data_IF_716542932505
#
_entry.id   IF_716542932505
#
_cell.length_a   1.000
_cell.length_b   1.000
_cell.length_c   1.000
_cell.angle_alpha   90.00
_cell.angle_beta   90.00
_cell.angle_gamma   90.00
#
_symmetry.space_group_name_H-M   'P 1'
#
loop_
_entity.id
_entity.type
_entity.pdbx_description
1 polymer ?
#
# COMPACT_ATOMS: atom_id res chain seq x y z
N UNK A 1 45.26 12.86 3.55
CA UNK A 1 44.64 13.33 5.13
C UNK A 1 43.24 14.10 5.26
N UNK A 2 43.01 12.67 5.83
CA UNK A 2 41.29 13.86 6.30
C UNK A 2 40.12 13.58 5.02
N UNK A 3 39.75 12.38 4.89
CA UNK A 3 38.74 11.98 4.41
C UNK A 3 38.21 11.22 5.65
N UNK A 4 37.35 12.09 6.50
CA UNK A 4 36.48 12.02 7.66
C UNK A 4 35.23 12.78 7.55
N UNK A 5 34.32 12.56 7.53
CA UNK A 5 32.54 12.93 7.81
C UNK A 5 31.45 12.81 6.57
N UNK A 6 31.78 11.27 6.82
CA UNK A 6 30.19 10.90 5.93
C UNK A 6 29.70 9.52 7.02
N UNK A 7 29.45 9.19 8.02
CA UNK A 7 28.91 8.56 8.22
C UNK A 7 27.68 8.58 9.25
N UNK A 8 26.61 9.24 8.68
CA UNK A 8 25.74 9.73 8.59
C UNK A 8 24.65 7.78 9.12
N UNK A 9 24.66 7.51 10.49
CA UNK A 9 23.84 6.57 10.88
C UNK A 9 22.54 7.04 10.52
N UNK A 10 21.79 5.64 9.56
CA UNK A 10 20.51 5.76 9.41
C UNK A 10 20.29 4.65 10.65
N UNK A 11 20.18 4.82 11.81
CA UNK A 11 19.55 3.87 12.71
C UNK A 11 17.85 4.25 13.46
N UNK A 12 17.34 3.38 12.38
CA UNK A 12 15.63 3.34 12.65
C UNK A 12 15.49 2.16 13.27
N UNK A 13 15.94 2.61 14.72
CA UNK A 13 15.24 1.12 15.59
C UNK A 13 13.54 1.30 15.38
N UNK A 14 13.67 0.19 14.61
CA UNK A 14 12.33 -0.93 14.76
C UNK A 14 11.99 -1.14 16.26
N UNK A 15 11.09 -0.38 16.90
CA UNK A 15 10.53 -0.63 18.36
C UNK A 15 9.63 -1.81 18.03
N UNK A 16 9.16 -2.80 17.97
CA UNK A 16 8.78 -3.99 18.37
C UNK A 16 7.99 -4.01 19.60
N UNK A 17 7.07 -3.01 20.01
CA UNK A 17 6.34 -3.38 21.32
C UNK A 17 5.23 -4.16 21.06
N UNK A 18 5.62 -5.62 21.46
CA UNK A 18 4.36 -6.71 21.87
C UNK A 18 4.57 -6.48 23.34
N UNK A 19 3.69 -5.94 24.16
CA UNK A 19 3.46 -6.60 25.77
C UNK A 19 1.77 -7.24 25.34
N UNK A 20 1.70 -8.56 25.19
CA UNK A 20 0.81 -9.49 25.55
C UNK A 20 0.66 -9.72 26.83
N UNK A 21 -0.32 -8.62 27.64
CA UNK A 21 -0.46 -8.95 29.16
C UNK A 21 -1.46 -9.92 29.13
N UNK A 22 -1.54 -11.50 28.92
CA UNK A 22 -2.44 -12.05 29.30
C UNK A 22 -3.15 -11.68 30.48
N UNK A 23 -4.51 -11.97 30.57
CA UNK A 23 -5.13 -11.95 31.64
C UNK A 23 -6.53 -12.98 31.70
N UNK A 24 -5.78 -14.10 31.93
CA UNK A 24 -6.43 -15.19 32.19
C UNK A 24 -8.06 -15.42 32.83
N UNK A 25 -8.93 -15.28 32.15
CA UNK A 25 -10.73 -15.67 32.18
C UNK A 25 -10.38 -17.09 32.26
N UNK A 26 -11.21 -17.48 33.34
CA UNK A 26 -11.49 -18.80 33.82
C UNK A 26 -12.21 -19.36 32.32
N UNK A 27 -12.29 -20.19 31.74
CA UNK A 27 -12.87 -21.41 30.76
C UNK A 27 -14.05 -22.03 31.55
N UNK A 28 -14.84 -21.49 31.15
CA UNK A 28 -16.31 -22.48 31.63
C UNK A 28 -16.24 -23.71 30.67
N UNK A 29 -15.78 -24.65 31.51
CA UNK A 29 -16.06 -25.91 30.17
C UNK A 29 -17.85 -26.03 30.23
N UNK A 30 -18.62 -25.90 28.63
CA UNK A 30 -19.36 -26.18 28.07
C UNK A 30 -18.72 -27.55 26.86
N UNK A 31 -19.63 -28.29 27.76
CA UNK A 31 -19.35 -30.15 26.41
C UNK A 31 -19.89 -29.42 25.63
N UNK A 32 -18.97 -29.94 24.38
CA UNK A 32 -20.03 -30.50 22.75
C UNK A 32 -20.95 -31.05 22.98
N UNK A 33 -22.30 -30.35 22.75
CA UNK A 33 -23.74 -31.49 22.35
C UNK A 33 -23.30 -31.43 20.68
N UNK A 34 -23.42 -32.78 20.80
CA UNK A 34 -23.51 -33.60 19.30
C UNK A 34 -25.15 -33.24 18.70
N UNK A 35 -25.03 -33.62 17.49
CA UNK A 35 -26.05 -33.65 16.44
C UNK A 35 -27.24 -32.71 16.90
N UNK A 36 -27.61 -32.19 16.04
CA UNK A 36 -28.44 -31.85 14.83
C UNK A 36 -28.36 -31.43 13.57
N UNK A 37 -28.13 -32.56 12.66
CA UNK A 37 -28.84 -32.06 11.33
C UNK A 37 -29.96 -31.18 11.40
N UNK A 38 -29.86 -29.80 11.26
CA UNK A 38 -30.80 -29.16 10.94
C UNK A 38 -30.48 -29.23 9.35
N UNK A 39 -31.86 -29.68 9.13
CA UNK A 39 -32.33 -29.45 7.46
C UNK A 39 -32.78 -27.71 7.41
N UNK A 40 -31.51 -27.01 6.38
CA UNK A 40 -31.61 -25.92 6.32
C UNK A 40 -32.64 -25.92 5.24
N UNK A 41 -33.89 -25.30 5.95
CA UNK A 41 -35.19 -25.31 5.25
C UNK A 41 -35.05 -23.64 4.80
N UNK A 42 -34.57 -23.93 3.68
CA UNK A 42 -34.45 -22.37 2.39
C UNK A 42 -36.03 -22.26 2.53
N UNK A 43 -36.84 -22.11 3.26
CA UNK A 43 -37.67 -20.75 3.35
C UNK A 43 -36.83 -19.12 3.48
N UNK A 44 -36.80 -19.16 2.27
CA UNK A 44 -35.77 -17.27 2.67
C UNK A 44 -37.38 -16.68 2.58
N UNK A 45 -37.03 -16.64 3.78
CA UNK A 45 -37.54 -15.53 4.51
C UNK A 45 -36.81 -13.59 4.48
N UNK A 46 -37.33 -13.34 3.18
CA UNK A 46 -36.67 -11.68 2.91
C UNK A 46 -34.87 -12.01 3.26
N UNK A 47 -34.65 -11.66 2.02
CA UNK A 47 -33.16 -11.31 1.96
C UNK A 47 -32.72 -9.85 1.96
N UNK A 48 -32.10 -8.92 2.94
CA UNK A 48 -30.99 -7.68 2.59
C UNK A 48 -29.94 -7.97 2.83
N UNK A 49 -29.44 -6.94 1.94
CA UNK A 49 -28.01 -6.95 1.74
C UNK A 49 -27.47 -5.71 1.88
N UNK A 50 -25.83 -5.20 2.57
CA UNK A 50 -25.64 -3.58 2.89
C UNK A 50 -25.06 -3.38 1.48
N UNK A 51 -24.85 -2.40 1.07
CA UNK A 51 -23.90 -2.23 -0.14
C UNK A 51 -23.67 -0.92 -0.20
N UNK A 52 -22.27 -0.75 -0.12
CA UNK A 52 -20.99 0.46 -0.33
C UNK A 52 -21.39 1.21 -1.31
N UNK A 53 -21.74 2.72 -1.05
CA UNK A 53 -22.10 3.51 -2.28
C UNK A 53 -20.79 3.99 -2.40
N UNK A 54 -20.17 4.72 -1.06
CA UNK A 54 -19.11 5.81 -1.29
C UNK A 54 -18.91 6.35 0.17
N UNK A 55 -17.33 6.12 0.24
CA UNK A 55 -16.41 6.66 1.47
C UNK A 55 -15.93 7.74 0.95
N UNK A 56 -16.31 8.81 1.75
CA UNK A 56 -15.43 10.14 2.41
C UNK A 56 -14.35 9.98 3.24
N UNK A 57 -13.69 11.11 3.37
CA UNK A 57 -12.72 11.07 4.35
C UNK A 57 -13.65 11.11 6.02
N UNK A 58 -14.57 12.01 6.18
CA UNK A 58 -15.35 11.81 7.48
C UNK A 58 -16.58 11.36 7.24
N UNK A 59 -17.09 10.14 6.27
CA UNK A 59 -18.12 10.09 5.86
C UNK A 59 -18.27 8.94 5.33
N UNK A 60 -20.09 8.00 5.50
CA UNK A 60 -19.70 7.13 4.49
C UNK A 60 -21.11 6.51 4.08
N UNK A 61 -21.31 6.61 2.70
CA UNK A 61 -22.74 6.03 2.06
C UNK A 61 -22.89 5.22 1.85
N UNK A 62 -23.69 4.95 2.61
CA UNK A 62 -24.77 3.13 2.68
C UNK A 62 -25.78 2.71 2.07
N UNK A 63 -25.84 1.80 0.89
CA UNK A 63 -27.10 1.60 0.28
C UNK A 63 -27.22 0.68 1.10
N UNK A 64 -28.90 -0.25 0.52
CA UNK A 64 -29.23 -1.81 1.42
C UNK A 64 -30.06 -1.64 0.07
N UNK A 65 -29.78 -3.32 -0.44
CA UNK A 65 -30.72 -3.94 -1.53
C UNK A 65 -31.57 -5.03 -1.22
N UNK A 66 -32.84 -4.81 -0.73
CA UNK A 66 -34.08 -5.96 -0.24
C UNK A 66 -34.50 -7.30 -1.58
N UNK A 67 -34.37 -8.31 -1.46
CA UNK A 67 -34.87 -9.13 -2.01
C UNK A 67 -36.22 -9.74 -1.42
N UNK A 68 -37.53 -9.05 -1.57
CA UNK A 68 -38.54 -9.27 -1.49
C UNK A 68 -38.95 -10.94 -1.28
N UNK A 69 -38.88 -11.99 -0.32
CA UNK A 69 -40.21 -13.32 -0.86
C UNK A 69 -41.31 -13.14 -1.06
N UNK A 70 -41.93 -13.88 -1.29
CA UNK A 70 -43.53 -14.25 -1.67
C UNK A 70 -44.67 -13.63 -0.26
N UNK A 71 -43.79 -13.49 1.01
CA UNK A 71 -44.67 -13.22 2.07
C UNK A 71 -44.44 -12.09 2.47
N UNK A 72 -43.46 -11.37 2.14
CA UNK A 72 -43.38 -9.69 2.62
C UNK A 72 -43.26 -9.44 1.92
N UNK A 73 -43.81 -8.41 1.14
CA UNK A 73 -43.93 -6.56 0.34
C UNK A 73 -43.06 -5.68 1.47
N UNK A 74 -42.50 -4.87 0.34
CA UNK A 74 -42.01 -3.51 0.99
C UNK A 74 -43.40 -2.61 2.07
N UNK A 75 -44.75 -3.00 1.68
CA UNK A 75 -45.47 -2.64 2.56
C UNK A 75 -45.67 -2.79 3.86
N UNK A 76 -44.82 -4.00 4.26
CA UNK A 76 -44.63 -4.63 5.13
C UNK A 76 -43.69 -4.24 6.18
N UNK A 77 -42.60 -3.41 5.46
CA UNK A 77 -41.82 -2.75 6.47
C UNK A 77 -42.05 -1.67 6.91
N UNK A 78 -42.06 -1.16 8.34
CA UNK A 78 -42.30 0.09 9.32
C UNK A 78 -41.37 1.05 8.97
N UNK A 79 -40.18 0.57 9.30
CA UNK A 79 -38.56 1.74 9.24
C UNK A 79 -37.60 0.88 8.86
N UNK A 80 -36.35 1.68 8.24
CA UNK A 80 -35.24 0.86 8.66
C UNK A 80 -33.96 1.99 9.76
N UNK A 81 -32.94 1.62 10.03
CA UNK A 81 -32.47 2.12 11.22
C UNK A 81 -31.16 1.35 10.96
N UNK A 82 -30.00 2.69 10.99
CA UNK A 82 -28.64 2.37 10.25
C UNK A 82 -27.85 2.82 11.76
N UNK A 83 -27.00 1.75 12.25
CA UNK A 83 -26.13 1.67 13.01
C UNK A 83 -24.85 1.30 12.81
N UNK A 84 -24.07 1.54 13.68
CA UNK A 84 -22.47 1.69 13.86
C UNK A 84 -21.52 1.35 14.90
N UNK A 85 -20.63 0.67 14.84
CA UNK A 85 -19.78 0.46 16.09
C UNK A 85 -18.34 0.80 15.24
N UNK A 86 -17.70 1.41 16.13
CA UNK A 86 -16.03 1.42 16.07
C UNK A 86 -15.59 1.52 17.88
N UNK A 87 -14.88 0.43 17.63
CA UNK A 87 -14.31 0.39 18.74
C UNK A 87 -15.19 -0.09 19.87
N UNK A 88 -15.21 1.24 20.72
CA UNK A 88 -16.47 1.42 22.12
C UNK A 88 -17.40 2.19 21.64
N UNK A 89 -17.27 2.93 20.48
CA UNK A 89 -18.47 4.04 20.21
C UNK A 89 -19.12 3.89 19.24
N UNK A 90 -21.10 3.47 19.93
CA UNK A 90 -21.77 2.83 19.26
C UNK A 90 -22.84 4.29 18.48
N UNK A 91 -23.54 4.31 17.36
CA UNK A 91 -24.43 5.10 16.53
C UNK A 91 -25.65 4.56 16.14
N UNK A 92 -27.03 5.01 16.47
CA UNK A 92 -27.97 4.66 16.01
C UNK A 92 -28.72 5.57 15.07
N UNK A 93 -29.11 5.43 13.88
CA UNK A 93 -29.89 6.13 13.43
C UNK A 93 -31.24 6.54 13.95
N UNK A 94 -32.00 7.77 13.27
CA UNK A 94 -33.18 8.10 13.56
C UNK A 94 -34.12 7.07 12.95
N UNK A 95 -35.68 6.82 12.86
CA UNK A 95 -36.02 5.59 11.82
C UNK A 95 -36.10 6.14 10.48
N UNK A 96 -35.72 5.28 9.72
CA UNK A 96 -35.67 6.10 8.05
C UNK A 96 -36.86 5.43 7.45
N UNK A 97 -38.02 6.03 6.45
CA UNK A 97 -39.10 5.69 6.10
C UNK A 97 -38.83 4.48 5.33
N UNK A 98 -39.83 3.50 5.33
CA UNK A 98 -39.74 2.35 4.51
C UNK A 98 -39.61 2.05 2.90
N UNK A 99 -38.99 3.58 2.35
CA UNK A 99 -38.70 4.24 1.11
C UNK A 99 -37.83 4.18 1.14
N UNK A 100 -36.88 4.84 1.99
CA UNK A 100 -35.52 4.82 2.00
C UNK A 100 -34.35 3.28 1.70
N UNK A 101 -33.60 3.86 0.63
CA UNK A 101 -32.48 2.48 0.36
C UNK A 101 -31.23 3.13 0.62
N UNK A 102 -30.53 4.11 1.82
CA UNK A 102 -29.79 4.35 1.58
C UNK A 102 -29.43 5.80 2.99
N UNK A 103 -28.46 5.77 3.23
CA UNK A 103 -27.65 6.79 4.20
C UNK A 103 -26.37 7.30 4.56
N UNK A 104 -26.42 8.50 4.73
CA UNK A 104 -25.28 9.20 5.05
C UNK A 104 -24.64 8.94 6.19
N UNK A 105 -23.61 8.29 6.71
CA UNK A 105 -23.24 8.63 8.31
C UNK A 105 -22.04 9.52 8.16
N UNK A 106 -22.08 10.70 9.20
CA UNK A 106 -21.12 11.89 8.96
C UNK A 106 -20.41 11.90 10.04
N UNK A 107 -19.50 12.29 9.91
CA UNK A 107 -18.71 12.63 11.42
C UNK A 107 -17.71 11.84 11.86
N UNK A 108 -17.53 11.21 10.92
CA UNK A 108 -16.19 9.32 11.37
C UNK A 108 -15.02 9.96 11.08
N UNK A 109 -13.67 9.22 12.30
CA UNK A 109 -12.67 9.47 12.35
C UNK A 109 -12.45 8.69 10.84
N UNK A 110 -11.43 9.52 10.29
CA UNK A 110 -10.87 9.26 9.23
C UNK A 110 -9.69 7.86 9.52
N UNK A 111 -9.73 7.36 7.93
CA UNK A 111 -8.47 5.56 8.11
C UNK A 111 -9.26 5.02 9.13
N UNK A 112 -10.51 4.35 9.27
CA UNK A 112 -11.22 4.22 10.55
C UNK A 112 -11.78 2.84 10.38
N UNK A 113 -12.07 1.85 10.83
CA UNK A 113 -12.97 0.78 10.53
C UNK A 113 -14.49 0.75 11.03
N UNK A 114 -15.25 0.76 10.19
CA UNK A 114 -16.51 0.95 10.98
C UNK A 114 -17.50 -0.57 10.79
N UNK A 115 -18.25 -1.37 11.71
CA UNK A 115 -19.27 -2.66 11.45
C UNK A 115 -20.31 -1.62 11.42
N UNK A 116 -21.17 -1.24 10.17
CA UNK A 116 -22.54 -0.82 10.21
C UNK A 116 -23.44 -1.84 9.71
N UNK A 117 -24.36 -1.66 10.32
CA UNK A 117 -25.74 -2.43 10.70
C UNK A 117 -26.63 -2.10 10.10
N UNK A 118 -27.55 -2.35 9.38
CA UNK A 118 -28.69 -1.88 8.57
C UNK A 118 -29.52 -2.46 9.70
N UNK A 119 -30.47 -1.87 9.95
CA UNK A 119 -32.00 -2.73 10.48
C UNK A 119 -33.18 -2.60 10.32
N UNK A 120 -33.95 -4.07 9.40
CA UNK A 120 -35.01 -3.59 9.26
C UNK A 120 -35.92 -3.68 9.96
N UNK A 121 -37.19 -2.91 10.32
CA UNK A 121 -37.93 -3.28 11.21
C UNK A 121 -39.45 -3.37 9.98
N UNK A 122 -40.04 -4.83 10.58
CA UNK A 122 -41.29 -5.02 9.88
C UNK A 122 -42.40 -6.02 10.36
N UNK A 123 -43.69 -5.73 10.37
CA UNK A 123 -44.83 -6.47 11.18
C UNK A 123 -44.84 -7.92 10.66
N UNK A 124 -44.52 -9.13 10.96
CA UNK A 124 -45.39 -10.34 10.65
C UNK A 124 -46.54 -10.80 10.50
N UNK A 125 -47.01 -11.53 9.82
CA UNK A 125 -48.34 -11.45 9.75
C UNK A 125 -48.94 -11.89 10.80
N UNK A 126 -47.99 -12.77 11.57
CA UNK A 126 -48.67 -12.77 13.41
C UNK A 126 -49.04 -11.85 14.15
N UNK A 127 -48.73 -10.60 13.77
CA UNK A 127 -48.40 -8.82 14.13
C UNK A 127 -47.32 -8.58 14.74
N UNK A 128 -46.75 -9.95 15.27
CA UNK A 128 -45.28 -9.49 15.95
C UNK A 128 -44.04 -8.84 15.21
N UNK A 129 -43.64 -7.44 15.82
CA UNK A 129 -42.55 -7.01 15.60
C UNK A 129 -41.07 -7.74 15.24
N UNK A 130 -40.61 -7.60 14.06
CA UNK A 130 -39.38 -8.44 13.53
C UNK A 130 -38.60 -7.42 13.11
N UNK A 131 -37.17 -7.66 13.49
CA UNK A 131 -36.01 -6.91 13.22
C UNK A 131 -35.40 -7.71 12.21
N UNK A 132 -34.94 -6.90 11.41
CA UNK A 132 -33.55 -8.20 10.55
C UNK A 132 -32.59 -7.19 10.17
N UNK A 133 -31.40 -8.01 10.90
CA UNK A 133 -30.27 -6.98 10.86
C UNK A 133 -29.29 -7.62 10.55
N UNK A 134 -28.81 -6.70 9.01
CA UNK A 134 -27.52 -7.08 8.19
C UNK A 134 -25.91 -6.24 8.25
N UNK A 135 -24.84 -6.57 8.56
CA UNK A 135 -23.61 -5.70 8.97
C UNK A 135 -22.90 -6.20 8.19
N UNK A 136 -21.76 -4.95 7.71
CA UNK A 136 -21.27 -5.14 6.64
C UNK A 136 -19.86 -3.88 7.84
N UNK A 137 -18.59 -4.01 7.00
CA UNK A 137 -17.29 -3.80 7.82
C UNK A 137 -16.86 -2.89 6.53
N UNK A 138 -16.72 -1.29 6.85
CA UNK A 138 -16.71 -0.46 5.85
C UNK A 138 -15.34 0.70 6.42
N UNK A 139 -14.60 1.43 5.69
CA UNK A 139 -13.55 1.99 6.06
C UNK A 139 -13.86 3.37 5.60
N UNK A 140 -13.71 4.53 6.27
CA UNK A 140 -13.23 5.81 5.51
C UNK A 140 -12.04 6.22 5.23
N UNK A 141 -12.08 6.73 4.16
CA UNK A 141 -10.97 7.43 3.29
C UNK A 141 -9.93 7.76 4.56
N UNK A 142 -8.13 7.48 3.87
CA UNK A 142 -7.53 7.72 4.88
C UNK A 142 -7.10 9.48 4.12
N UNK A 143 -6.95 10.31 4.86
CA UNK A 143 -7.03 12.16 5.16
C UNK A 143 -5.04 12.01 4.70
N UNK A 144 -5.34 12.76 4.06
CA UNK A 144 -3.31 12.80 3.14
C UNK A 144 -3.62 14.33 3.46
N UNK A 145 -2.27 14.32 4.81
CA UNK A 145 -2.36 15.56 4.84
C UNK A 145 -1.52 16.80 3.54
N UNK A 146 -1.98 17.91 3.47
CA UNK A 146 -1.55 18.46 1.87
C UNK A 146 0.16 18.53 2.61
N UNK A 147 0.26 19.06 3.86
CA UNK A 147 1.81 19.41 4.59
C UNK A 147 2.69 18.01 4.19
N UNK A 148 2.26 17.04 4.20
CA UNK A 148 3.26 15.83 4.07
C UNK A 148 3.55 15.78 2.39
N UNK A 149 2.43 15.87 1.73
CA UNK A 149 2.52 15.91 0.44
C UNK A 149 3.19 16.95 -0.61
N UNK A 150 3.41 18.24 0.25
CA UNK A 150 4.46 18.98 -0.05
C UNK A 150 5.78 18.83 0.34
N UNK A 151 6.00 18.12 1.78
CA UNK A 151 7.49 17.96 2.53
C UNK A 151 8.05 16.64 1.50
N UNK A 152 6.43 15.57 0.70
CA UNK A 152 7.37 14.81 -0.34
C UNK A 152 7.82 15.53 -1.35
N UNK A 153 6.94 16.63 -2.06
CA UNK A 153 7.50 16.38 -3.41
C UNK A 153 8.48 17.58 -3.36
N UNK A 154 8.75 17.95 -1.83
CA UNK A 154 10.66 19.11 -1.63
C UNK A 154 11.77 17.94 -1.78
N UNK A 155 10.99 16.49 -1.13
CA UNK A 155 12.35 15.92 -0.81
C UNK A 155 12.59 15.17 -2.40
N UNK A 156 11.86 14.93 -3.28
CA UNK A 156 11.97 14.45 -4.73
C UNK A 156 12.24 15.60 -5.56
N UNK A 157 12.01 16.64 -5.15
CA UNK A 157 12.74 17.63 -6.20
C UNK A 157 13.90 18.24 -5.71
N UNK A 158 14.33 18.15 -4.36
CA UNK A 158 15.97 18.06 -3.92
C UNK A 158 16.79 16.58 -4.25
N UNK A 159 15.96 15.76 -4.45
CA UNK A 159 16.84 14.59 -5.04
C UNK A 159 17.62 14.74 -6.88
N UNK A 160 16.20 15.10 -7.50
CA UNK A 160 16.33 15.34 -8.55
C UNK A 160 17.11 17.02 -9.44
N UNK A 161 17.36 17.88 -8.36
CA UNK A 161 18.18 18.92 -8.50
C UNK A 161 19.44 18.48 -8.15
N UNK A 162 20.20 17.69 -6.91
CA UNK A 162 21.37 16.71 -6.74
C UNK A 162 21.78 15.82 -8.13
N UNK A 163 20.80 15.27 -8.61
CA UNK A 163 20.94 14.48 -9.70
C UNK A 163 21.88 14.85 -11.17
N UNK A 164 21.01 15.75 -11.22
CA UNK A 164 21.35 16.88 -12.21
C UNK A 164 22.46 17.65 -12.40
N UNK A 165 22.83 18.18 -10.57
CA UNK A 165 23.85 18.84 -10.43
C UNK A 165 25.37 17.58 -10.51
N UNK A 166 25.41 16.19 -10.34
CA UNK A 166 25.77 15.34 -10.49
C UNK A 166 26.35 15.17 -11.98
N UNK A 167 25.03 14.88 -12.82
CA UNK A 167 25.57 15.00 -14.41
C UNK A 167 26.04 16.23 -14.62
N UNK A 168 25.76 17.18 -14.46
CA UNK A 168 26.71 18.30 -15.05
C UNK A 168 28.11 18.29 -14.81
N UNK A 169 28.24 17.74 -13.37
CA UNK A 169 29.78 17.43 -12.68
C UNK A 169 30.78 15.98 -13.97
N UNK A 170 29.72 15.16 -13.90
CA UNK A 170 30.17 14.19 -14.87
C UNK A 170 30.97 14.41 -15.58
N UNK A 171 29.67 15.44 -16.64
CA UNK A 171 29.70 15.83 -18.48
C UNK A 171 30.77 16.65 -18.16
N UNK A 172 31.04 17.85 -17.26
CA UNK A 172 32.18 18.64 -17.28
C UNK A 172 33.37 18.07 -17.29
N UNK A 173 33.88 17.07 -16.37
CA UNK A 173 34.74 16.18 -16.25
C UNK A 173 35.36 15.42 -17.37
N UNK A 174 34.31 14.50 -18.15
CA UNK A 174 34.61 13.89 -19.40
C UNK A 174 34.99 15.69 -20.54
N UNK A 175 34.89 16.14 -20.71
CA UNK A 175 35.05 17.42 -21.61
C UNK A 175 36.57 17.68 -21.28
N UNK A 176 36.59 17.77 -19.66
CA UNK A 176 37.96 18.30 -19.48
C UNK A 176 39.30 17.19 -19.95
N UNK A 177 38.79 15.97 -20.03
CA UNK A 177 39.76 14.76 -19.97
C UNK A 177 40.09 14.77 -21.20
N UNK A 178 39.11 14.69 -22.53
CA UNK A 178 39.25 15.12 -23.45
C UNK A 178 39.65 16.58 -23.98
N UNK A 179 40.09 17.36 -23.81
CA UNK A 179 40.94 18.70 -24.02
C UNK A 179 42.16 18.52 -23.27
N UNK A 180 42.40 17.54 -22.10
CA UNK A 180 43.66 17.45 -21.65
C UNK A 180 44.43 16.10 -22.87
N UNK A 181 43.81 15.56 -23.17
CA UNK A 181 44.16 14.40 -23.97
C UNK A 181 44.82 15.14 -25.36
N UNK A 182 43.74 16.03 -26.17
CA UNK A 182 43.90 16.65 -27.16
C UNK A 182 45.40 17.25 -27.56
N UNK A 183 45.60 17.94 -26.00
CA UNK A 183 46.72 18.99 -25.35
C UNK A 183 48.20 18.29 -25.99
N UNK A 184 48.27 16.82 -24.84
CA UNK A 184 49.19 15.93 -25.28
C UNK A 184 49.50 15.19 -25.98
N UNK A 185 49.06 15.18 -27.23
CA UNK A 185 48.52 14.79 -28.35
C UNK A 185 49.46 15.69 -29.31
N UNK A 186 48.54 17.02 -29.59
CA UNK A 186 49.55 18.10 -30.45
C UNK A 186 51.12 18.08 -29.91
N UNK A 187 51.52 18.23 -28.26
CA UNK A 187 52.76 18.30 -28.01
C UNK A 187 53.84 17.18 -28.54
N UNK A 188 53.08 15.73 -28.54
CA UNK A 188 53.67 14.64 -28.92
C UNK A 188 53.92 14.47 -30.56
N UNK A 189 53.03 15.48 -31.18
CA UNK A 189 52.89 15.59 -32.07
C UNK A 189 54.31 16.75 -33.11
N UNK A 190 54.34 17.72 -32.04
CA UNK A 190 55.03 18.69 -32.47
C UNK A 190 56.77 18.24 -32.16
N UNK A 191 57.21 16.90 -31.26
CA UNK A 191 58.32 16.84 -30.73
C UNK A 191 58.72 15.44 -31.34
N UNK A 192 57.64 15.28 -32.55
CA UNK A 192 58.55 14.16 -33.74
C UNK A 192 59.48 14.80 -34.65
N UNK A 193 60.72 14.20 -34.12
CA UNK A 193 61.32 14.92 -35.38
C UNK A 193 60.95 15.02 -37.26
N UNK A 194 61.40 15.99 -37.48
CA UNK A 194 60.12 15.53 -39.34
C UNK A 194 61.87 14.50 -39.95
N UNK A 195 61.29 13.06 -39.53
CA UNK A 195 62.12 12.03 -40.14
C UNK A 195 61.93 12.22 -41.76
N UNK A 196 62.55 12.84 -42.76
CA UNK A 196 62.40 12.74 -43.94
C UNK A 196 62.81 11.62 -45.03
N UNK A 197 61.84 10.81 -45.11
CA UNK A 197 61.78 10.10 -45.99
C UNK A 197 62.55 9.26 -46.48
N UNK A 198 62.06 7.71 -46.31
CA UNK A 198 62.20 6.61 -46.76
C UNK A 198 61.61 5.66 -47.41
N UNK A 199 60.87 5.14 -48.59
CA UNK A 199 59.95 4.37 -48.93
C UNK A 199 60.54 3.13 -48.69
N UNK A 200 59.93 2.17 -47.94
CA UNK A 200 59.75 0.28 -47.71
C UNK A 200 58.63 0.20 -46.71
N UNK A 201 58.14 -0.48 -48.26
CA UNK A 201 56.62 -1.59 -48.15
C UNK A 201 57.68 -2.74 -48.17
N UNK A 202 56.37 -3.92 -48.07
CA UNK A 202 56.26 -4.48 -46.81
C UNK A 202 56.35 -5.98 -46.62
N UNK A 203 56.70 -6.72 -45.22
CA UNK A 203 56.67 -7.75 -45.40
C UNK A 203 56.83 -8.27 -43.48
N UNK A 204 56.44 -9.24 -43.33
CA UNK A 204 56.87 -10.51 -42.31
C UNK A 204 55.38 -10.86 -41.12
N UNK A 205 54.76 -11.36 -41.21
CA UNK A 205 54.24 -12.49 -40.88
C UNK A 205 54.22 -12.94 -39.01
N UNK A 206 53.46 -13.04 -38.34
CA UNK A 206 53.23 -14.29 -37.46
C UNK A 206 54.11 -13.80 -35.82
N UNK A 207 53.59 -14.88 -34.58
CA UNK A 207 51.87 -14.57 -34.20
C UNK A 207 52.25 -14.69 -32.61
N UNK A 208 50.81 -14.70 -32.16
CA UNK A 208 50.17 -15.49 -30.56
C UNK A 208 51.34 -14.84 -29.64
N UNK A 209 50.84 -14.27 -28.83
CA UNK A 209 50.78 -14.47 -27.06
C UNK A 209 49.34 -13.85 -26.47
N UNK A 210 48.22 -14.71 -25.80
CA UNK A 210 47.91 -15.33 -25.40
C UNK A 210 48.48 -14.77 -23.46
N UNK A 211 47.45 -14.98 -22.70
CA UNK A 211 48.07 -14.95 -21.07
C UNK A 211 47.31 -13.28 -20.88
N UNK A 212 46.13 -13.65 -20.48
CA UNK A 212 45.67 -13.36 -19.09
C UNK A 212 43.93 -13.62 -19.13
N UNK A 213 43.38 -14.71 -18.63
CA UNK A 213 42.36 -14.77 -18.25
C UNK A 213 42.19 -14.84 -15.99
N UNK A 214 42.31 -13.57 -16.03
CA UNK A 214 42.10 -13.81 -14.68
C UNK A 214 40.79 -14.12 -14.46
N UNK A 215 40.59 -15.29 -13.87
CA UNK A 215 39.59 -16.11 -12.85
C UNK A 215 39.20 -14.74 -11.57
N UNK A 216 37.75 -14.33 -11.82
CA UNK A 216 37.15 -13.82 -10.40
C UNK A 216 36.72 -14.97 -10.04
N UNK A 217 37.22 -15.49 -8.45
CA UNK A 217 36.47 -16.62 -7.93
C UNK A 217 35.34 -15.87 -7.34
N UNK A 218 34.15 -17.04 -7.41
CA UNK A 218 32.90 -17.25 -6.89
C UNK A 218 32.46 -16.83 -5.53
N UNK A 219 32.02 -15.58 -4.77
CA UNK A 219 31.99 -16.17 -3.42
C UNK A 219 30.99 -16.85 -2.94
N UNK A 220 31.18 -17.88 -2.75
CA UNK A 220 29.82 -19.22 -2.36
C UNK A 220 29.11 -18.75 -1.20
N UNK A 221 28.03 -18.57 -0.68
CA UNK A 221 26.84 -17.91 -0.22
C UNK A 221 27.76 -18.88 1.79
N UNK A 222 27.64 -17.96 2.60
CA UNK A 222 27.54 -18.20 3.78
C UNK A 222 25.49 -17.88 4.08
N UNK A 223 25.10 -19.17 4.19
CA UNK A 223 24.15 -18.91 5.15
C UNK A 223 23.83 -19.00 6.66
N UNK A 224 23.44 -18.24 7.29
CA UNK A 224 23.22 -17.91 8.65
C UNK A 224 21.72 -17.89 9.05
N UNK A 225 21.85 -18.89 9.17
CA UNK A 225 20.33 -18.92 10.55
C UNK A 225 20.90 -18.99 11.60
N UNK A 226 20.17 -17.71 12.16
CA UNK A 226 19.96 -17.78 13.90
C UNK A 226 18.59 -16.11 13.97
#
# INVERSE_FOLDING_TARGET
MLVHLLGLHLVASLVMGQDTTGTEVPMVNMAPSNNSNIEELENEVFSMKVVHLTSKTDAIHVGWNMTYSKNITQQHINHFKVKYRTGKLNFNSDPLGPTNNSYWIMHLNHDTPYNVCVVASYRSDAGEQIEHVVCEELFTIPLIHIISLIVCLLVIGYFVVVFLLAYICVKRNQKKAEDQERLTSEEEEKLQPQENGRNGKPSGNNPYSSIEDKDVPWIESEAADA
#
